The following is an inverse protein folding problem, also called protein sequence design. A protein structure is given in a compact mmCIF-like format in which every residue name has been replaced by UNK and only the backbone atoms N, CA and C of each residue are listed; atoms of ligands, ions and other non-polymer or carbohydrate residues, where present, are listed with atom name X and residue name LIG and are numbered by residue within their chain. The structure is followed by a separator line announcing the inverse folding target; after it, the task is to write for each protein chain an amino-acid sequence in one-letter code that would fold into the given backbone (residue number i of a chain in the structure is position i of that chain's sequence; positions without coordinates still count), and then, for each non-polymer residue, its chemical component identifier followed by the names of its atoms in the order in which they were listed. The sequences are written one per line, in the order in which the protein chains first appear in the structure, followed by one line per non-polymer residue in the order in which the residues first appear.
data_IF_567778627534
#
_entry.id   IF_567778627534
#
_cell.length_a   1.000
_cell.length_b   1.000
_cell.length_c   1.000
_cell.angle_alpha   90.00
_cell.angle_beta   90.00
_cell.angle_gamma   90.00
#
_symmetry.space_group_name_H-M   'P 1'
#
loop_
_entity.id
_entity.type
_entity.pdbx_description
1 polymer ?
#
# COMPACT_ATOMS: atom_id res chain seq x y z
N UNK A 1 35.64 -5.29 43.02
CA UNK A 1 34.99 -5.86 41.42
C UNK A 1 33.64 -6.04 41.59
N UNK A 2 33.04 -5.01 41.94
CA UNK A 2 31.33 -4.43 41.67
C UNK A 2 31.36 -3.20 40.81
N UNK A 3 32.44 -2.62 40.84
CA UNK A 3 32.86 -1.22 39.88
C UNK A 3 33.03 -1.48 38.81
N UNK A 4 33.56 -2.47 38.13
CA UNK A 4 33.83 -3.27 36.65
C UNK A 4 32.53 -3.80 36.08
N UNK A 5 31.55 -3.99 37.14
CA UNK A 5 30.52 -4.71 35.95
C UNK A 5 29.34 -3.69 35.88
N UNK A 6 29.25 -2.51 36.50
CA UNK A 6 28.55 -1.70 36.53
C UNK A 6 28.51 -0.86 35.24
N UNK A 7 30.11 -0.07 34.52
CA UNK A 7 30.49 0.60 33.74
C UNK A 7 30.19 -0.35 32.56
N UNK A 8 30.24 -1.60 31.91
CA UNK A 8 30.07 -2.32 31.39
C UNK A 8 28.62 -2.82 31.09
N UNK A 9 27.37 -2.54 31.82
CA UNK A 9 26.30 -2.13 31.76
C UNK A 9 25.98 -0.98 31.30
N UNK A 10 26.20 -0.06 31.86
CA UNK A 10 26.10 1.32 31.45
C UNK A 10 26.61 1.40 30.36
N UNK A 11 27.80 1.33 29.95
CA UNK A 11 28.42 1.09 27.91
C UNK A 11 27.01 0.10 26.80
N UNK A 12 26.42 -0.69 27.38
CA UNK A 12 25.38 -1.42 26.86
C UNK A 12 23.79 -0.95 26.83
N UNK A 13 23.71 -0.10 27.73
CA UNK A 13 22.45 0.73 27.36
C UNK A 13 22.09 1.89 27.00
N UNK A 14 23.46 2.64 26.74
CA UNK A 14 23.57 3.85 26.36
C UNK A 14 23.68 3.49 24.85
N UNK A 15 24.36 2.48 24.51
CA UNK A 15 24.34 1.69 23.21
C UNK A 15 23.05 1.31 22.35
N UNK A 16 22.35 0.67 22.99
CA UNK A 16 20.75 0.35 22.86
C UNK A 16 20.06 1.62 23.27
N UNK A 17 19.61 2.74 23.98
CA UNK A 17 19.45 3.98 24.05
C UNK A 17 19.44 4.23 22.25
N UNK A 18 21.19 4.66 22.03
CA UNK A 18 21.79 5.42 20.95
C UNK A 18 20.90 5.05 19.36
N UNK A 19 20.81 3.10 19.72
CA UNK A 19 20.65 2.82 18.55
C UNK A 19 18.56 2.53 18.43
N UNK A 20 18.26 3.06 19.48
CA UNK A 20 16.64 3.14 19.05
C UNK A 20 16.23 4.98 18.70
N UNK A 21 17.22 5.50 19.24
CA UNK A 21 16.73 6.82 18.79
C UNK A 21 17.52 6.98 17.38
N UNK A 22 18.40 6.23 17.03
CA UNK A 22 18.73 6.11 15.45
C UNK A 22 18.35 5.51 14.72
N UNK A 23 17.34 4.74 15.07
CA UNK A 23 16.30 3.78 14.14
C UNK A 23 14.93 4.40 14.19
N UNK A 24 14.55 5.40 14.41
CA UNK A 24 13.86 6.67 13.67
C UNK A 24 14.12 7.75 13.26
N UNK A 25 15.36 7.62 12.28
CA UNK A 25 15.50 8.93 11.21
C UNK A 25 14.40 8.49 10.39
N UNK A 26 12.69 8.82 10.67
CA UNK A 26 12.61 9.19 9.49
C UNK A 26 13.35 10.25 8.68
N UNK A 27 13.23 10.15 6.80
CA UNK A 27 14.02 10.59 6.58
C UNK A 27 13.24 12.47 6.13
N UNK A 28 13.61 13.49 7.14
CA UNK A 28 12.48 14.10 7.24
C UNK A 28 13.57 15.13 6.28
N UNK A 29 13.55 15.66 4.99
CA UNK A 29 13.95 16.51 4.73
C UNK A 29 12.88 17.98 3.80
N UNK A 30 13.21 18.56 3.53
CA UNK A 30 12.36 19.56 2.95
C UNK A 30 12.21 19.38 1.55
N UNK A 31 10.33 19.82 1.58
CA UNK A 31 9.55 19.15 0.32
C UNK A 31 10.56 19.83 -1.49
N UNK A 32 11.44 20.48 -1.34
CA UNK A 32 12.66 21.11 -2.17
C UNK A 32 13.36 20.19 -2.56
N UNK A 33 14.03 19.67 -1.16
CA UNK A 33 15.35 18.52 -1.67
C UNK A 33 14.92 17.00 -1.62
N UNK A 34 13.88 16.88 -1.08
CA UNK A 34 13.29 15.63 -1.27
C UNK A 34 12.18 15.54 -2.86
N UNK A 35 12.01 16.49 -3.27
CA UNK A 35 11.68 16.50 -4.72
C UNK A 35 12.60 16.57 -5.52
N UNK A 36 14.13 17.01 -5.22
CA UNK A 36 15.09 17.03 -6.33
C UNK A 36 15.41 15.31 -5.95
N UNK A 37 15.81 14.42 -4.70
CA UNK A 37 15.57 12.97 -4.82
C UNK A 37 14.54 12.22 -5.79
N UNK A 38 13.67 12.63 -5.87
CA UNK A 38 12.65 11.58 -6.54
C UNK A 38 12.60 12.33 -7.58
N UNK A 39 13.07 13.41 -8.56
CA UNK A 39 13.52 13.76 -9.60
C UNK A 39 14.73 13.04 -10.04
N UNK A 40 15.50 13.00 -9.24
CA UNK A 40 16.64 11.83 -9.64
C UNK A 40 16.43 10.47 -10.43
N UNK A 41 15.21 10.19 -9.93
CA UNK A 41 15.12 8.72 -10.22
C UNK A 41 14.36 8.76 -11.49
N UNK A 42 14.26 7.85 -12.31
CA UNK A 42 13.60 8.09 -13.75
C UNK A 42 11.67 7.58 -13.34
N UNK A 43 11.85 6.63 -12.45
CA UNK A 43 10.34 5.95 -12.04
C UNK A 43 9.65 7.02 -11.48
N UNK A 44 10.13 7.47 -10.18
CA UNK A 44 9.73 8.92 -9.62
C UNK A 44 9.41 10.16 -10.33
N UNK A 45 10.37 10.33 -10.92
CA UNK A 45 10.17 11.87 -12.21
C UNK A 45 9.11 11.67 -12.54
N UNK A 46 8.90 10.49 -13.55
CA UNK A 46 7.33 10.12 -14.59
C UNK A 46 6.51 10.35 -13.27
N UNK A 47 6.55 9.65 -12.24
CA UNK A 47 4.98 9.64 -11.71
C UNK A 47 4.95 11.26 -10.98
N UNK A 48 6.04 12.00 -10.58
CA UNK A 48 5.83 13.12 -10.00
C UNK A 48 5.34 14.15 -10.92
N UNK A 49 6.14 14.26 -12.13
CA UNK A 49 5.39 14.62 -13.42
C UNK A 49 3.76 14.53 -13.58
N UNK A 50 3.41 13.48 -13.77
CA UNK A 50 2.13 13.17 -14.15
C UNK A 50 1.12 13.27 -13.23
N UNK A 51 1.74 13.30 -11.45
CA UNK A 51 0.54 13.94 -10.56
C UNK A 51 0.88 15.25 -10.54
N UNK A 52 1.92 15.93 -10.93
CA UNK A 52 1.68 17.24 -11.02
C UNK A 52 0.86 17.55 -11.93
N UNK A 53 0.81 17.19 -12.78
CA UNK A 53 -0.57 17.80 -14.35
C UNK A 53 -1.75 16.96 -13.80
N UNK A 54 -2.21 16.02 -13.52
CA UNK A 54 -3.32 15.38 -13.29
C UNK A 54 -3.78 16.10 -11.85
N UNK A 55 -3.43 16.55 -10.84
CA UNK A 55 -3.86 17.04 -10.00
C UNK A 55 -3.70 18.77 -9.98
N UNK A 56 -3.75 19.28 -10.87
CA UNK A 56 -3.11 20.98 -11.38
C UNK A 56 -3.88 21.79 -10.84
N UNK A 57 -5.47 21.14 -10.82
CA UNK A 57 -6.81 21.93 -10.98
C UNK A 57 -6.26 21.84 -9.24
N UNK A 58 -6.65 20.71 -8.19
CA UNK A 58 -6.46 20.69 -7.03
C UNK A 58 -5.38 21.19 -6.51
N UNK A 59 -3.84 21.56 -6.89
CA UNK A 59 -2.98 22.02 -6.12
C UNK A 59 -2.95 23.43 -6.55
N UNK A 60 -3.72 23.81 -7.20
CA UNK A 60 -3.47 25.33 -7.98
C UNK A 60 -5.00 26.04 -7.03
N UNK A 61 -5.56 25.15 -6.50
CA UNK A 61 -6.96 25.84 -5.83
C UNK A 61 -8.17 25.71 -6.24
N UNK A 62 -7.95 25.21 -7.98
CA UNK A 62 -9.10 25.47 -8.92
C UNK A 62 -10.63 24.23 -8.65
N UNK A 63 -10.15 23.46 -7.68
CA UNK A 63 -10.98 22.39 -7.88
C UNK A 63 -10.45 22.15 -6.12
N UNK A 64 -11.82 21.76 -5.24
CA UNK A 64 -11.30 20.68 -3.83
C UNK A 64 -11.77 19.86 -4.49
N UNK A 65 -12.32 18.98 -5.37
CA UNK A 65 -12.71 17.66 -5.85
C UNK A 65 -11.18 16.81 -6.32
N UNK A 66 -11.02 15.72 -5.35
CA UNK A 66 -9.70 14.64 -6.14
C UNK A 66 -10.96 13.99 -7.21
N UNK A 67 -10.48 14.46 -8.47
CA UNK A 67 -10.50 13.70 -9.59
C UNK A 67 -9.80 12.04 -9.92
N UNK A 68 -10.76 10.83 -10.03
CA UNK A 68 -9.91 10.01 -10.80
C UNK A 68 -8.10 9.53 -11.36
N UNK A 69 -8.09 10.63 -11.71
CA UNK A 69 -6.74 10.73 -12.70
C UNK A 69 -5.96 11.33 -11.52
N UNK A 70 -6.37 11.80 -10.72
CA UNK A 70 -5.12 12.72 -9.36
C UNK A 70 -5.10 11.76 -9.09
N UNK A 71 -6.12 10.76 -8.50
CA UNK A 71 -5.76 9.66 -7.67
C UNK A 71 -5.42 8.07 -8.17
N UNK A 72 -5.14 8.09 -9.28
CA UNK A 72 -4.33 7.40 -9.91
C UNK A 72 -2.91 7.63 -10.44
N UNK A 73 -2.90 8.91 -10.26
CA UNK A 73 -1.06 9.82 -10.27
C UNK A 73 -0.67 9.62 -9.18
N UNK A 74 -1.47 10.16 -8.21
CA UNK A 74 -0.99 9.87 -6.61
C UNK A 74 -0.75 8.44 -6.32
N UNK A 75 -1.51 7.14 -6.13
CA UNK A 75 -1.15 5.84 -6.46
C UNK A 75 0.20 5.88 -6.88
N UNK A 76 0.27 5.65 -8.44
CA UNK A 76 1.68 5.88 -8.95
C UNK A 76 3.21 6.35 -8.60
N UNK A 77 2.90 7.53 -7.80
CA UNK A 77 3.39 8.30 -7.62
C UNK A 77 4.20 7.79 -5.87
N UNK A 78 3.40 7.26 -5.11
CA UNK A 78 3.56 6.64 -3.68
C UNK A 78 4.01 5.48 -4.15
N UNK A 79 3.86 4.93 -4.70
CA UNK A 79 4.60 3.11 -5.02
C UNK A 79 5.73 3.18 -5.76
N UNK A 80 6.34 4.39 -6.46
CA UNK A 80 7.70 4.70 -6.51
C UNK A 80 8.48 4.22 -5.51
N UNK A 81 10.22 3.38 -6.17
CA UNK A 81 10.98 2.66 -5.81
C UNK A 81 11.49 3.12 -4.55
N UNK A 82 11.67 2.64 -3.78
CA UNK A 82 12.17 2.68 -2.12
C UNK A 82 11.37 3.83 -1.57
N UNK A 83 10.03 4.53 -2.26
CA UNK A 83 9.61 5.04 -1.26
C UNK A 83 9.76 6.72 -1.10
N UNK A 84 10.22 6.97 -2.56
CA UNK A 84 10.93 8.25 -2.80
C UNK A 84 9.69 9.34 -2.77
N UNK A 85 8.58 8.73 -3.60
CA UNK A 85 7.41 9.73 -3.81
C UNK A 85 6.52 9.56 -2.67
N UNK A 86 6.78 8.73 -1.70
CA UNK A 86 5.58 8.89 -0.47
C UNK A 86 6.49 9.07 0.02
N UNK A 87 7.68 9.80 0.52
CA UNK A 87 9.09 11.15 1.09
C UNK A 87 8.38 12.52 0.85
N UNK A 88 8.29 12.60 -0.78
CA UNK A 88 7.79 13.60 -1.00
C UNK A 88 6.27 14.02 -0.78
N UNK A 89 5.23 12.66 -0.48
CA UNK A 89 4.16 13.49 0.07
C UNK A 89 3.83 14.01 1.23
N UNK A 90 5.13 12.92 2.07
CA UNK A 90 5.11 13.54 3.28
C UNK A 90 6.65 14.44 3.73
N UNK A 91 6.71 15.08 3.03
CA UNK A 91 8.10 16.27 3.31
C UNK A 91 7.51 17.50 4.31
N UNK A 92 8.72 18.35 4.55
CA UNK A 92 8.63 19.50 5.39
C UNK A 92 8.32 20.41 4.29
N UNK A 93 7.73 21.55 4.43
CA UNK A 93 7.85 22.89 3.67
C UNK A 93 8.86 23.65 3.88
N UNK A 94 9.88 23.08 5.02
CA UNK A 94 10.85 23.63 5.27
C UNK A 94 11.09 25.37 5.59
N UNK A 95 12.16 25.74 5.80
CA UNK A 95 12.59 27.15 5.73
C UNK A 95 12.75 27.60 4.32
N UNK A 96 12.44 29.47 4.53
CA UNK A 96 12.06 30.29 3.09
C UNK A 96 11.80 31.29 3.79
N UNK A 97 10.91 32.16 2.67
CA UNK A 97 9.98 33.00 3.04
C UNK A 97 8.90 32.85 3.18
N UNK A 98 8.01 33.63 4.06
CA UNK A 98 6.89 33.68 4.37
C UNK A 98 6.00 32.60 3.91
N UNK A 99 6.57 33.65 2.37
CA UNK A 99 5.13 32.89 0.97
C UNK A 99 5.44 31.99 0.56
N UNK A 100 6.48 31.31 0.30
CA UNK A 100 6.84 30.05 0.20
C UNK A 100 6.28 29.18 0.86
N UNK A 101 7.04 29.36 2.09
CA UNK A 101 6.36 28.29 3.17
C UNK A 101 4.79 27.95 2.82
N UNK A 102 3.98 29.27 2.56
CA UNK A 102 2.79 29.25 2.80
C UNK A 102 2.04 28.33 1.86
N UNK A 103 2.81 28.36 0.48
CA UNK A 103 2.20 27.88 -0.98
C UNK A 103 2.44 26.66 -0.69
N UNK A 104 3.46 26.04 -0.09
CA UNK A 104 4.18 24.98 0.31
C UNK A 104 2.54 23.97 0.97
N UNK A 105 2.50 24.75 1.80
CA UNK A 105 1.54 23.97 3.43
C UNK A 105 0.21 23.95 2.47
N UNK A 106 -0.27 24.95 1.49
CA UNK A 106 -1.64 25.26 0.99
C UNK A 106 -1.51 23.94 -0.20
N UNK A 107 -0.81 23.77 -1.11
CA UNK A 107 -0.51 22.67 -1.83
C UNK A 107 -0.54 21.29 -0.64
N UNK A 108 0.34 20.53 0.04
CA UNK A 108 -0.06 19.58 0.64
C UNK A 108 -1.20 19.83 1.58
N UNK A 109 -2.10 20.54 1.72
CA UNK A 109 -3.72 21.02 2.42
C UNK A 109 -4.31 20.09 1.32
N UNK A 110 -4.21 20.78 0.23
CA UNK A 110 -5.37 20.63 -1.21
C UNK A 110 -5.39 19.18 -1.18
N UNK A 111 -4.07 18.17 -1.46
CA UNK A 111 -3.56 17.13 -1.88
C UNK A 111 -3.81 16.27 -0.61
N UNK A 112 -4.20 16.61 0.86
CA UNK A 112 -4.76 15.96 1.73
C UNK A 112 -6.21 15.08 1.50
N UNK A 113 -6.92 15.71 0.55
CA UNK A 113 -8.54 15.44 0.25
C UNK A 113 -7.83 13.64 -0.73
N UNK A 114 -7.31 13.71 -1.46
CA UNK A 114 -6.77 12.73 -2.02
C UNK A 114 -5.77 11.88 -1.71
N UNK A 115 -4.72 12.38 -0.84
CA UNK A 115 -3.88 11.76 0.18
C UNK A 115 -4.34 10.63 0.77
N UNK A 116 -5.50 10.82 1.68
CA UNK A 116 -6.03 10.29 2.82
C UNK A 116 -6.86 9.09 2.30
N UNK A 117 -7.45 8.72 1.19
CA UNK A 117 -8.24 7.62 0.83
C UNK A 117 -6.71 6.71 0.63
N UNK A 118 -5.74 7.00 -0.37
CA UNK A 118 -4.66 6.25 -0.67
C UNK A 118 -4.00 6.10 -0.38
N UNK A 119 -3.25 6.81 0.73
CA UNK A 119 -2.18 6.45 2.02
C UNK A 119 -2.42 5.36 3.03
N UNK A 120 -4.32 5.79 3.28
CA UNK A 120 -4.50 4.96 4.55
C UNK A 120 -4.82 2.97 3.79
N UNK A 121 -5.23 3.44 2.57
CA UNK A 121 -5.53 2.11 1.69
C UNK A 121 -3.88 1.04 1.03
N UNK A 122 -2.86 2.10 0.90
CA UNK A 122 -1.68 1.77 0.88
C UNK A 122 -0.75 1.24 2.21
N UNK A 123 -1.26 1.65 3.05
CA UNK A 123 -0.69 1.26 4.96
C UNK A 123 -1.65 -0.13 5.04
N UNK A 124 -2.55 -0.04 4.75
CA UNK A 124 -3.93 -1.00 5.20
C UNK A 124 -4.10 -2.39 4.15
N UNK A 125 -2.56 -2.75 3.51
CA UNK A 125 -2.44 -3.50 2.34
C UNK A 125 -2.85 -4.61 3.30
N UNK A 126 -2.11 -4.90 4.44
CA UNK A 126 -2.02 -6.47 5.12
C UNK A 126 -3.20 -6.06 6.17
N UNK A 127 -3.56 -5.12 6.58
CA UNK A 127 -4.61 -5.55 7.67
C UNK A 127 -6.53 -5.98 6.83
N UNK A 128 -6.94 -7.16 7.22
CA UNK A 128 -8.43 -7.39 6.55
C UNK A 128 -9.51 -7.04 7.03
N UNK A 129 -9.47 -5.91 7.67
CA UNK A 129 -10.68 -5.23 8.49
C UNK A 129 -11.24 -3.78 7.40
N UNK A 130 -10.15 -3.11 6.70
CA UNK A 130 -10.02 -2.55 6.17
C UNK A 130 -10.48 -2.54 4.11
N UNK A 131 -12.17 -2.67 3.80
CA UNK A 131 -12.37 -2.32 2.31
C UNK A 131 -11.84 -1.10 1.63
N UNK A 132 -11.22 -1.39 0.82
CA UNK A 132 -11.58 -0.57 -0.08
C UNK A 132 -12.02 -0.58 -1.90
N UNK A 133 -12.07 0.56 -2.11
CA UNK A 133 -12.70 0.33 -3.63
C UNK A 133 -11.88 -0.73 -4.18
N UNK A 134 -12.38 -1.56 -5.26
CA UNK A 134 -11.72 -2.25 -6.37
C UNK A 134 -11.13 -1.94 -7.14
N UNK A 135 -11.35 -0.27 -7.82
CA UNK A 135 -11.13 0.63 -8.37
C UNK A 135 -9.73 1.19 -8.16
N UNK A 136 -9.60 1.12 -6.73
CA UNK A 136 -8.27 1.97 -5.92
C UNK A 136 -7.06 0.42 -5.86
N UNK A 137 -7.75 -0.82 -5.50
CA UNK A 137 -6.90 -1.91 -5.28
C UNK A 137 -6.78 -2.37 -6.08
N UNK A 138 -6.88 -1.99 -7.94
CA UNK A 138 -6.60 -2.32 -9.07
C UNK A 138 -5.27 -1.51 -9.67
N UNK A 139 -5.07 0.01 -9.40
CA UNK A 139 -4.53 0.84 -9.37
C UNK A 139 -3.31 0.84 -8.73
N UNK A 140 -3.69 0.20 -7.13
CA UNK A 140 -2.06 -0.16 -6.37
C UNK A 140 -1.79 -1.28 -7.00
N UNK A 141 -2.38 -2.37 -7.43
CA UNK A 141 -1.58 -3.68 -8.12
C UNK A 141 -1.16 -2.79 -9.37
N UNK A 142 -1.68 -2.37 -10.39
CA UNK A 142 -1.22 -1.41 -11.14
C UNK A 142 0.46 -1.27 -11.46
N UNK A 143 0.18 -0.15 -10.16
CA UNK A 143 1.34 0.03 -9.33
C UNK A 143 2.87 -0.33 -9.71
N UNK A 144 2.34 -1.42 -8.76
CA UNK A 144 3.89 -2.32 -8.42
C UNK A 144 4.07 -3.58 -9.71
N UNK A 145 5.00 -3.79 -10.04
CA UNK A 145 5.64 -4.61 -11.12
C UNK A 145 5.33 -5.69 -11.05
N UNK A 146 5.54 -5.96 -10.10
CA UNK A 146 5.15 -7.71 -10.05
C UNK A 146 3.70 -8.03 -9.26
N UNK A 147 3.49 -7.15 -9.30
CA UNK A 147 2.12 -7.42 -8.86
C UNK A 147 1.10 -7.25 -10.44
N UNK A 148 1.78 -6.18 -10.95
CA UNK A 148 1.36 -5.76 -12.36
C UNK A 148 1.70 -7.00 -13.80
N UNK A 149 2.52 -7.73 -13.29
CA UNK A 149 2.76 -8.50 -13.73
C UNK A 149 1.99 -9.93 -13.66
N UNK A 150 1.77 -10.50 -12.20
CA UNK A 150 1.17 -11.55 -12.28
C UNK A 150 -0.59 -11.00 -12.32
N UNK A 151 -1.40 -9.83 -12.56
CA UNK A 151 -2.32 -9.45 -12.94
C UNK A 151 -2.08 -9.70 -14.76
N UNK A 152 -1.25 -8.83 -15.29
CA UNK A 152 -1.31 -9.68 -17.01
C UNK A 152 -1.55 -10.89 -16.90
N UNK A 153 -0.76 -11.97 -16.08
CA UNK A 153 -1.16 -13.55 -16.28
C UNK A 153 -2.45 -13.54 -15.77
N UNK A 154 -3.16 -13.33 -15.19
CA UNK A 154 -4.34 -13.70 -14.69
C UNK A 154 -5.42 -13.05 -16.03
N UNK A 155 -5.55 -11.92 -16.32
CA UNK A 155 -5.98 -11.84 -17.29
C UNK A 155 -5.86 -12.49 -18.76
N UNK A 156 -4.93 -12.65 -19.10
CA UNK A 156 -4.30 -13.53 -20.35
C UNK A 156 -5.47 -15.52 -19.87
N UNK A 157 -5.05 -16.32 -18.61
CA UNK A 157 -5.39 -17.11 -18.21
C UNK A 157 -6.91 -17.26 -18.05
N UNK A 158 -7.43 -16.08 -17.83
CA UNK A 158 -8.54 -16.13 -17.26
C UNK A 158 -9.61 -15.41 -17.99
N UNK A 159 -9.37 -15.23 -19.35
CA UNK A 159 -9.91 -15.13 -20.58
C UNK A 159 -11.79 -15.70 -20.32
N UNK A 160 -11.43 -16.85 -20.10
CA UNK A 160 -13.06 -17.49 -20.69
C UNK A 160 -13.90 -17.26 -18.95
N UNK A 161 -13.39 -17.66 -17.68
CA UNK A 161 -14.07 -17.05 -16.70
C UNK A 161 -14.58 -15.63 -16.93
N UNK A 162 -13.93 -14.75 -17.00
CA UNK A 162 -14.17 -13.28 -17.77
C UNK A 162 -15.62 -13.36 -18.48
N UNK A 163 -15.42 -13.91 -19.28
CA UNK A 163 -16.98 -14.27 -19.78
C UNK A 163 -17.63 -15.42 -19.42
N UNK A 164 -17.57 -15.63 -18.37
CA UNK A 164 -18.60 -16.49 -17.38
C UNK A 164 -18.78 -17.98 -17.82
N UNK A 165 -18.10 -18.83 -18.52
CA UNK A 165 -18.04 -19.90 -19.41
C UNK A 165 -17.50 -20.94 -18.49
N UNK A 166 -15.96 -20.65 -18.16
CA UNK A 166 -15.36 -21.64 -17.44
C UNK A 166 -13.76 -21.51 -16.12
N UNK A 167 -13.84 -22.12 -15.32
CA UNK A 167 -12.56 -21.41 -14.78
C UNK A 167 -11.64 -22.89 -14.96
N UNK A 168 -10.30 -23.04 -15.68
CA UNK A 168 -9.52 -23.38 -16.07
C UNK A 168 -8.64 -24.34 -14.98
N UNK A 169 -8.00 -25.44 -14.99
CA UNK A 169 -6.87 -25.05 -13.56
C UNK A 169 -5.55 -24.39 -13.96
N UNK A 170 -5.21 -23.76 -15.28
CA UNK A 170 -4.82 -22.56 -15.23
C UNK A 170 -5.04 -21.48 -14.53
N UNK A 171 -6.33 -20.36 -15.04
CA UNK A 171 -6.81 -19.69 -14.79
C UNK A 171 -7.02 -19.63 -13.00
N UNK A 172 -7.41 -20.83 -12.46
CA UNK A 172 -7.35 -20.89 -11.00
C UNK A 172 -5.90 -20.70 -10.37
N UNK A 173 -4.61 -21.32 -10.71
CA UNK A 173 -3.30 -20.99 -10.53
C UNK A 173 -3.17 -19.66 -10.96
N UNK A 174 -3.19 -19.10 -11.94
CA UNK A 174 -3.02 -17.34 -12.08
C UNK A 174 -3.97 -16.96 -10.83
N UNK A 175 -5.30 -16.77 -10.98
CA UNK A 175 -5.45 -16.62 -9.70
C UNK A 175 -4.68 -16.34 -8.30
N UNK A 176 -4.25 -17.48 -7.97
CA UNK A 176 -3.67 -17.60 -6.90
C UNK A 176 -2.17 -17.16 -6.89
N UNK A 177 -1.72 -16.88 -8.18
CA UNK A 177 -0.62 -15.87 -8.23
C UNK A 177 -0.78 -14.59 -8.01
N UNK A 178 -1.74 -14.24 -8.73
CA UNK A 178 -2.60 -12.68 -8.42
C UNK A 178 -2.22 -12.78 -6.94
N UNK A 179 -3.16 -13.38 -5.86
CA UNK A 179 -3.55 -13.11 -4.63
C UNK A 179 -2.69 -12.64 -3.54
N UNK A 180 -1.66 -14.10 -3.88
CA UNK A 180 -0.20 -14.02 -3.11
C UNK A 180 0.53 -12.18 -3.51
N UNK A 181 0.44 -11.30 -4.23
CA UNK A 181 0.79 -10.38 -4.36
C UNK A 181 0.52 -9.23 -3.13
N UNK A 182 1.26 -8.47 -2.70
CA UNK A 182 1.20 -7.65 -1.44
C UNK A 182 0.01 -6.85 -1.92
N UNK A 183 0.11 -6.26 -2.90
CA UNK A 183 -0.61 -4.82 -3.47
C UNK A 183 -1.60 -5.30 -4.27
N UNK A 184 -2.22 -6.92 -4.32
CA UNK A 184 -3.12 -7.58 -4.64
C UNK A 184 -4.23 -7.79 -3.54
N UNK A 185 -3.85 -8.23 -2.49
CA UNK A 185 -4.85 -8.55 -1.42
C UNK A 185 -5.92 -8.55 -0.83
N UNK A 186 -6.11 -7.01 -1.62
CA UNK A 186 -7.71 -6.33 -1.41
C UNK A 186 -8.26 -6.60 -2.60
N UNK A 187 -7.73 -7.28 -3.97
CA UNK A 187 -8.86 -7.33 -5.24
C UNK A 187 -9.89 -8.54 -5.28
N UNK A 188 -9.77 -9.06 -3.71
CA UNK A 188 -10.91 -10.63 -3.66
C UNK A 188 -11.80 -9.91 -2.62
N UNK A 189 -11.55 -8.79 -2.06
CA UNK A 189 -11.77 -8.45 -0.62
C UNK A 189 -12.77 -6.98 -1.03
N UNK A 190 -12.17 -6.36 -1.93
CA UNK A 190 -12.73 -5.15 -2.51
C UNK A 190 -14.34 -4.37 -2.45
N UNK A 191 -14.65 -3.54 -2.35
CA UNK A 191 -15.88 -3.07 -2.41
C UNK A 191 -15.91 -3.15 -4.14
N UNK A 192 -17.22 -3.56 -5.01
CA UNK A 192 -17.35 -3.04 -6.51
C UNK A 192 -18.36 -1.22 -6.16
N UNK A 193 -17.68 -0.91 -6.92
CA UNK A 193 -18.54 0.44 -7.13
C UNK A 193 -19.46 0.33 -8.56
N UNK A 194 -19.13 -0.09 -9.10
CA UNK A 194 -20.03 -0.49 -10.31
C UNK A 194 -19.73 0.82 -11.63
N UNK A 195 -18.21 1.96 -11.16
CA UNK A 195 -17.63 2.56 -12.07
C UNK A 195 -16.49 2.08 -12.42
N UNK A 196 -16.34 0.72 -12.10
CA UNK A 196 -15.07 0.16 -12.59
C UNK A 196 -14.73 0.38 -14.74
N UNK A 197 -13.51 0.42 -14.71
CA UNK A 197 -13.45 0.89 -16.40
C UNK A 197 -12.71 -0.46 -17.07
N UNK A 198 -13.09 -1.14 -17.74
CA UNK A 198 -12.47 -2.04 -18.42
C UNK A 198 -12.92 -3.81 -17.46
N UNK A 199 -13.24 -3.76 -16.73
CA UNK A 199 -14.03 -4.88 -16.05
C UNK A 199 -15.26 -4.63 -15.25
N UNK A 200 -16.01 -5.72 -14.69
CA UNK A 200 -17.40 -5.97 -14.70
C UNK A 200 -16.93 -6.32 -12.90
N UNK A 201 -16.71 -5.56 -12.03
CA UNK A 201 -15.98 -6.34 -10.75
C UNK A 201 -17.51 -7.72 -9.96
N UNK A 202 -18.75 -7.01 -10.02
CA UNK A 202 -19.74 -7.40 -9.63
C UNK A 202 -19.80 -8.91 -10.41
N UNK A 203 -20.09 -8.95 -11.50
CA UNK A 203 -19.89 -10.26 -13.00
C UNK A 203 -18.45 -10.92 -12.31
N UNK A 204 -17.49 -10.07 -12.28
CA UNK A 204 -16.29 -11.17 -12.15
C UNK A 204 -16.34 -12.05 -10.36
N UNK A 205 -16.70 -11.51 -9.74
CA UNK A 205 -16.74 -11.93 -8.54
C UNK A 205 -17.58 -12.93 -8.06
N UNK A 206 -19.06 -13.11 -9.44
CA UNK A 206 -20.50 -14.16 -9.86
C UNK A 206 -19.28 -15.09 -10.23
N UNK A 207 -18.64 -15.05 -11.22
CA UNK A 207 -18.53 -16.28 -12.15
C UNK A 207 -17.18 -16.99 -11.65
N UNK A 208 -16.28 -16.38 -10.17
CA UNK A 208 -15.34 -16.74 -10.01
C UNK A 208 -15.51 -17.47 -8.74
N UNK A 209 -17.38 -17.40 -8.03
CA UNK A 209 -17.77 -18.14 -6.57
C UNK A 209 -18.25 -19.09 -7.65
N UNK A 210 -19.29 -19.10 -8.37
CA UNK A 210 -19.95 -20.18 -9.35
C UNK A 210 -18.92 -21.26 -10.40
N UNK A 211 -17.91 -20.42 -10.47
CA UNK A 211 -17.15 -21.63 -11.83
C UNK A 211 -15.76 -21.69 -11.19
N UNK A 212 -15.08 -21.72 -10.75
CA UNK A 212 -13.76 -21.93 -9.44
C UNK A 212 -14.45 -22.37 -8.05
N UNK A 213 -15.17 -22.03 -7.65
CA UNK A 213 -15.29 -22.24 -6.17
C UNK A 213 -16.92 -23.06 -5.94
N UNK A 214 -17.77 -23.95 -6.89
CA UNK A 214 -18.85 -24.23 -6.89
C UNK A 214 -19.73 -23.90 -5.60
N UNK A 215 -19.71 -22.39 -5.34
CA UNK A 215 -20.50 -22.12 -4.51
C UNK A 215 -21.94 -21.82 -5.49
N UNK A 216 -23.02 -22.92 -5.07
CA UNK A 216 -24.29 -22.97 -5.84
C UNK A 216 -24.69 -21.19 -5.65
N UNK A 217 -25.35 -21.16 -6.82
CA UNK A 217 -26.12 -19.24 -6.85
C UNK A 217 -27.28 -19.51 -6.03
N UNK A 218 -27.23 -19.41 -4.50
CA UNK A 218 -28.22 -18.41 -3.87
C UNK A 218 -27.88 -16.66 -4.12
N UNK A 219 -28.08 -16.60 -5.05
CA UNK A 219 -28.47 -15.20 -5.14
C UNK A 219 -29.60 -14.89 -4.45
N UNK A 220 -30.06 -14.46 -3.56
CA UNK A 220 -31.12 -13.74 -2.88
C UNK A 220 -30.64 -12.52 -3.03
N UNK A 221 -31.45 -11.41 -3.61
CA UNK A 221 -31.58 -10.52 -3.44
C UNK A 221 -31.79 -10.04 -1.80
N UNK A 222 -31.09 -9.82 -0.89
CA UNK A 222 -31.04 -9.87 0.14
C UNK A 222 -30.32 -8.15 0.71
N UNK A 223 -30.79 -7.16 0.86
CA UNK A 223 -30.72 -6.06 1.63
C UNK A 223 -30.28 -6.39 2.96
N UNK A 224 -29.27 -5.53 3.67
CA UNK A 224 -28.71 -5.60 5.30
C UNK A 224 -29.84 -6.62 5.95
N UNK A 225 -28.45 -7.84 6.06
CA UNK A 225 -28.42 -8.36 7.52
C UNK A 225 -27.10 -8.93 7.71
N UNK A 226 -26.63 -7.83 8.51
CA UNK A 226 -25.08 -8.90 8.97
C UNK A 226 -25.63 -9.75 10.14
N UNK A 227 -24.46 -10.83 9.67
CA UNK A 227 -24.26 -11.85 10.20
C UNK A 227 -23.12 -12.92 10.03
N UNK A 228 -22.36 -13.32 11.11
CA UNK A 228 -20.94 -13.62 10.70
C UNK A 228 -20.85 -14.66 10.59
N UNK A 229 -19.43 -15.63 10.53
CA UNK A 229 -19.33 -17.01 10.57
C UNK A 229 -19.19 -17.49 9.15
N UNK A 230 -18.43 -17.64 8.55
CA UNK A 230 -17.34 -18.27 7.40
C UNK A 230 -15.99 -18.39 7.10
N UNK A 231 -15.98 -18.81 8.17
CA UNK A 231 -14.17 -18.66 8.13
C UNK A 231 -13.56 -20.31 7.73
N UNK A 232 -13.41 -20.10 6.73
CA UNK A 232 -12.83 -21.23 6.39
C UNK A 232 -11.11 -21.72 6.10
N UNK A 233 -11.03 -22.75 7.01
CA UNK A 233 -9.61 -22.30 7.62
C UNK A 233 -8.57 -22.35 6.78
N UNK A 234 -7.66 -21.16 6.53
CA UNK A 234 -6.08 -21.70 6.11
C UNK A 234 -5.82 -21.89 6.97
N UNK A 235 -4.56 -22.38 7.77
CA UNK A 235 -3.48 -22.76 8.08
C UNK A 235 -2.15 -21.82 8.12
N UNK A 236 -2.30 -20.44 8.57
CA UNK A 236 -1.04 -19.92 8.17
C UNK A 236 -0.34 -19.44 9.59
N UNK A 237 0.68 -19.91 9.48
CA UNK A 237 1.24 -20.12 11.39
C UNK A 237 1.57 -19.03 11.51
N UNK A 238 0.52 -18.50 12.32
CA UNK A 238 1.36 -17.51 13.08
C UNK A 238 0.88 -17.34 14.67
N UNK A 239 1.74 -17.43 16.07
CA UNK A 239 2.11 -16.75 16.58
C UNK A 239 3.24 -17.18 17.41
N UNK A 240 3.89 -16.92 17.44
CA UNK A 240 5.26 -17.36 19.02
C UNK A 240 4.88 -16.50 20.02
N UNK A 241 4.12 -17.74 21.37
CA UNK A 241 4.27 -17.21 22.58
C UNK A 241 5.46 -17.13 23.51
N UNK A 242 6.14 -15.92 23.45
CA UNK A 242 6.82 -16.09 24.60
C UNK A 242 7.83 -15.06 25.04
N UNK A 243 8.69 -14.77 26.29
CA UNK A 243 9.31 -13.74 26.51
C UNK A 243 10.89 -14.08 26.16
N UNK A 244 11.03 -14.93 25.36
CA UNK A 244 12.31 -15.05 24.36
C UNK A 244 12.12 -14.84 22.62
N UNK A 245 11.24 -13.91 22.69
CA UNK A 245 11.22 -13.42 21.03
C UNK A 245 11.76 -12.02 21.11
N UNK A 246 11.58 -11.54 22.69
CA UNK A 246 11.96 -9.71 22.62
C UNK A 246 13.53 -10.01 22.61
N UNK A 247 14.07 -11.03 23.03
CA UNK A 247 15.63 -11.77 23.01
C UNK A 247 16.58 -11.75 21.98
N UNK A 248 15.08 -12.05 20.89
CA UNK A 248 15.71 -12.75 19.08
C UNK A 248 15.80 -11.06 18.74
N UNK A 249 14.20 -10.73 18.77
CA UNK A 249 14.62 -9.34 18.11
C UNK A 249 16.05 -7.86 18.20
N UNK A 250 16.26 -8.49 19.69
CA UNK A 250 17.12 -7.59 20.10
C UNK A 250 18.48 -8.31 19.61
N UNK A 251 18.87 -9.37 19.87
CA UNK A 251 19.87 -10.13 18.92
C UNK A 251 20.13 -9.61 17.82
N UNK A 252 18.86 -9.84 16.62
CA UNK A 252 18.75 -9.45 15.50
C UNK A 252 19.12 -8.14 15.37
N UNK A 253 18.66 -6.61 16.03
CA UNK A 253 19.24 -5.57 16.13
C UNK A 253 20.58 -5.59 16.63
N UNK A 254 20.70 -6.47 17.29
CA UNK A 254 22.78 -5.85 18.00
C UNK A 254 23.39 -7.00 16.67
N UNK A 255 23.21 -7.68 16.17
CA UNK A 255 23.56 -8.48 15.04
C UNK A 255 24.06 -7.45 14.00
N UNK A 256 23.16 -6.57 13.08
CA UNK A 256 22.74 -5.59 12.01
C UNK A 256 23.55 -4.51 12.91
N UNK A 257 23.91 -4.26 13.97
CA UNK A 257 24.77 -3.27 14.17
C UNK A 257 25.92 -3.53 14.82
N UNK A 258 26.53 -4.71 14.76
CA UNK A 258 27.81 -5.15 14.67
C UNK A 258 28.46 -5.18 13.74
N UNK A 259 27.64 -5.27 12.42
CA UNK A 259 28.49 -5.71 11.29
C UNK A 259 28.65 -4.22 10.16
N UNK A 260 28.17 -2.92 10.99
CA UNK A 260 28.11 -1.64 9.97
C UNK A 260 29.26 -1.19 10.20
#
# INVERSE_FOLDING_TARGET
MITKYISKNISFVFFLEFCILFRITESYGTCSEIRGRCESRIGCSMALHTFGIACDDLTSGISEECTKQCQRALVSLISSENGAGMDFINCECGEGNSMEIRHCEEKKQRVQVCATDVINAWKSMDDPSVVISCTLALWLCEADSSCLTALNYFTENCSNLMKGRQCSSRCNNSMNILYQQKQAQKLHTCNCEGTEIGFDCSKMRKYTDVLCHNKTATYRQVGNHVDGNGATSFYFLTVPRGINDLLIVILLIVLNCLMS
#
